data_IF_921441468040
#
_entry.id   IF_921441468040
#
_cell.length_a   1.000
_cell.length_b   1.000
_cell.length_c   1.000
_cell.angle_alpha   90.00
_cell.angle_beta   90.00
_cell.angle_gamma   90.00
#
_symmetry.space_group_name_H-M   'P 1'
#
loop_
_entity.id
_entity.type
_entity.pdbx_description
1 polymer ?
#
# COMPACT_ATOMS: atom_id res chain seq x y z
N UNK A 1 -8.83 31.47 -20.18
CA UNK A 1 -9.37 31.23 -18.75
C UNK A 1 -10.01 29.30 -18.58
N UNK A 2 -10.00 29.12 -19.61
CA UNK A 2 -10.63 27.92 -19.68
C UNK A 2 -9.76 26.51 -18.96
N UNK A 3 -8.23 26.43 -19.74
CA UNK A 3 -7.40 26.09 -19.53
C UNK A 3 -6.65 26.13 -18.14
N UNK A 4 -6.88 27.42 -17.85
CA UNK A 4 -6.14 27.44 -16.41
C UNK A 4 -7.43 26.73 -15.26
N UNK A 5 -8.24 27.03 -15.10
CA UNK A 5 -9.28 26.29 -14.59
C UNK A 5 -9.12 24.82 -14.61
N UNK A 6 -8.83 24.17 -15.83
CA UNK A 6 -8.90 22.92 -16.24
C UNK A 6 -7.86 22.32 -15.50
N UNK A 7 -6.56 22.98 -15.30
CA UNK A 7 -5.66 22.41 -14.95
C UNK A 7 -5.95 22.87 -13.10
N UNK A 8 -6.28 23.78 -12.52
CA UNK A 8 -6.40 23.96 -11.06
C UNK A 8 -7.17 22.62 -10.80
N UNK A 9 -8.34 22.49 -11.72
CA UNK A 9 -9.21 20.78 -11.03
C UNK A 9 -8.43 19.96 -10.92
N UNK A 10 -7.37 19.35 -11.97
CA UNK A 10 -6.64 18.46 -12.30
C UNK A 10 -5.69 18.64 -11.21
N UNK A 11 -4.60 19.38 -10.96
CA UNK A 11 -4.01 19.27 -9.30
C UNK A 11 -5.09 19.09 -7.85
N UNK A 12 -5.82 19.73 -8.17
CA UNK A 12 -6.40 19.42 -6.88
C UNK A 12 -6.81 17.85 -7.07
N UNK A 13 -7.38 17.22 -8.03
CA UNK A 13 -7.59 16.01 -8.31
C UNK A 13 -6.44 15.12 -8.09
N UNK A 14 -5.25 15.08 -8.41
CA UNK A 14 -4.30 14.89 -8.65
C UNK A 14 -3.49 14.60 -6.60
N UNK A 15 -3.55 16.28 -6.56
CA UNK A 15 -3.45 16.09 -4.64
C UNK A 15 -4.20 15.74 -4.05
N UNK A 16 -5.55 15.34 -3.78
CA UNK A 16 -6.19 14.19 -3.62
C UNK A 16 -6.05 12.50 -3.51
N UNK A 17 -5.78 12.26 -4.74
CA UNK A 17 -5.43 10.95 -5.22
C UNK A 17 -4.37 10.50 -4.38
N UNK A 18 -3.41 11.74 -4.17
CA UNK A 18 -1.78 11.17 -3.75
C UNK A 18 -1.73 11.30 -2.41
N UNK A 19 -2.69 12.30 -1.63
CA UNK A 19 -2.52 12.71 -0.18
C UNK A 19 -2.20 11.24 0.42
N UNK A 20 -2.91 10.37 0.29
CA UNK A 20 -2.45 8.85 1.22
C UNK A 20 -0.98 8.25 1.02
N UNK A 21 -0.27 8.73 0.02
CA UNK A 21 1.40 8.38 -0.05
C UNK A 21 1.85 9.27 1.01
N UNK A 22 1.31 10.47 1.19
CA UNK A 22 2.38 11.12 2.23
C UNK A 22 1.95 10.32 3.67
N UNK A 23 1.18 10.24 4.04
CA UNK A 23 0.72 9.34 5.27
C UNK A 23 1.27 8.22 5.48
N UNK A 24 1.67 7.30 4.27
CA UNK A 24 2.76 5.76 4.21
C UNK A 24 3.59 6.22 4.32
N UNK A 25 4.17 7.55 4.11
CA UNK A 25 5.71 7.72 3.75
C UNK A 25 6.37 8.33 5.27
N UNK A 26 5.10 8.80 5.76
CA UNK A 26 5.01 9.09 7.19
C UNK A 26 5.36 8.02 8.54
N UNK A 27 4.52 7.13 7.69
CA UNK A 27 4.48 5.84 8.76
C UNK A 27 5.51 4.53 8.49
N UNK A 28 6.11 4.97 7.10
CA UNK A 28 7.18 3.67 6.83
C UNK A 28 6.81 2.72 5.95
N UNK A 29 5.65 2.95 5.71
CA UNK A 29 4.98 1.98 5.10
C UNK A 29 4.99 2.12 3.77
N UNK A 30 6.02 1.03 2.98
CA UNK A 30 6.49 1.21 1.80
C UNK A 30 5.00 0.81 0.66
N UNK A 31 5.08 1.18 -0.22
CA UNK A 31 4.17 0.18 -1.58
C UNK A 31 4.24 -1.38 -1.76
N UNK A 32 4.75 -2.07 -1.20
CA UNK A 32 4.67 -3.51 -1.06
C UNK A 32 4.26 -4.03 0.18
N UNK A 33 4.47 -3.07 1.21
CA UNK A 33 4.05 -3.31 2.28
C UNK A 33 2.46 -3.34 2.54
N UNK A 34 1.72 -2.20 1.44
CA UNK A 34 0.11 -1.87 1.64
C UNK A 34 -0.61 -3.09 0.80
N UNK A 35 0.72 -3.47 -0.42
CA UNK A 35 -0.38 -4.61 -1.10
C UNK A 35 -0.05 -5.97 0.18
N UNK A 36 0.96 -6.53 0.48
CA UNK A 36 0.81 -7.23 1.64
C UNK A 36 0.05 -7.43 2.85
N UNK A 37 -0.32 -6.00 3.31
CA UNK A 37 -1.43 -5.88 4.19
C UNK A 37 -2.71 -5.93 2.96
N UNK A 38 -3.22 -5.28 2.07
CA UNK A 38 -4.47 -5.78 1.49
C UNK A 38 -4.45 -7.01 1.27
N UNK A 39 -3.50 -7.92 0.86
CA UNK A 39 -3.99 -9.58 1.11
C UNK A 39 -4.43 -10.60 2.29
N UNK A 40 -3.35 -9.64 3.35
CA UNK A 40 -3.55 -10.27 4.20
C UNK A 40 -4.95 -10.31 5.24
N UNK A 41 -6.24 -8.87 4.54
CA UNK A 41 -7.30 -9.04 4.65
C UNK A 41 -8.11 -9.78 4.00
N UNK A 42 -7.71 -10.81 3.22
CA UNK A 42 -8.27 -11.71 1.92
C UNK A 42 -9.16 -11.14 0.70
N UNK A 43 -9.16 -9.48 0.70
CA UNK A 43 -9.83 -8.72 -0.33
C UNK A 43 -8.78 -9.59 -2.12
N UNK A 44 -7.69 -9.78 -2.01
CA UNK A 44 -7.11 -10.20 -3.00
C UNK A 44 -5.93 -10.99 -2.84
N UNK A 45 -6.36 -11.91 -3.22
CA UNK A 45 -4.91 -13.09 -3.38
C UNK A 45 -3.50 -12.11 -4.26
N UNK A 46 -2.36 -12.96 -2.90
CA UNK A 46 -1.09 -12.35 -3.27
C UNK A 46 -0.98 -12.66 -4.70
N UNK A 47 -1.06 -13.99 -4.99
CA UNK A 47 -0.64 -13.81 -6.44
C UNK A 47 -0.68 -12.92 -7.65
N UNK A 48 -2.00 -12.43 -7.47
CA UNK A 48 -2.94 -11.43 -8.50
C UNK A 48 -1.94 -10.54 -8.19
N UNK A 49 -1.67 -9.90 -7.32
CA UNK A 49 -1.01 -8.42 -6.58
C UNK A 49 0.40 -8.30 -7.27
N UNK A 50 1.16 -9.68 -6.66
CA UNK A 50 3.00 -9.91 -7.11
C UNK A 50 2.46 -10.07 -8.68
N UNK A 51 1.80 -10.45 -9.44
CA UNK A 51 1.81 -10.52 -11.02
C UNK A 51 1.62 -9.54 -11.72
N UNK A 52 0.55 -8.81 -11.40
CA UNK A 52 -0.05 -7.30 -11.81
C UNK A 52 0.70 -6.23 -11.39
N UNK A 53 1.85 -6.69 -10.34
CA UNK A 53 2.43 -4.88 -9.71
C UNK A 53 3.89 -5.38 -9.81
N UNK A 54 4.22 -6.10 -10.40
CA UNK A 54 5.52 -6.93 -10.36
C UNK A 54 6.66 -6.99 -9.53
N UNK A 55 5.98 -7.19 -8.80
CA UNK A 55 7.12 -7.62 -7.20
C UNK A 55 7.70 -8.78 -7.25
N UNK A 56 8.59 -8.99 -7.00
CA UNK A 56 9.31 -10.60 -6.51
C UNK A 56 8.74 -10.99 -5.30
N UNK A 57 9.60 -12.55 -5.16
CA UNK A 57 9.57 -13.23 -4.11
C UNK A 57 10.05 -12.64 -3.03
N UNK A 58 11.53 -12.35 -3.29
CA UNK A 58 11.95 -10.98 -2.13
C UNK A 58 11.86 -9.80 -1.48
N UNK A 59 11.33 -8.97 -2.42
CA UNK A 59 10.36 -7.96 -1.89
C UNK A 59 9.24 -8.13 -1.07
N UNK A 60 8.41 -9.33 -1.54
CA UNK A 60 7.46 -9.47 -0.71
C UNK A 60 7.54 -10.26 0.48
N UNK A 61 8.72 -11.03 0.41
CA UNK A 61 9.25 -12.14 1.63
C UNK A 61 9.41 -10.41 2.65
N UNK A 62 10.27 -9.34 2.25
CA UNK A 62 10.79 -8.73 3.18
C UNK A 62 9.70 -7.38 3.26
N UNK A 63 9.35 -7.20 2.79
CA UNK A 63 8.09 -6.51 3.13
C UNK A 63 7.03 -7.05 4.38
N UNK A 64 6.63 -8.67 4.53
CA UNK A 64 5.89 -9.35 5.29
C UNK A 64 6.73 -9.56 6.45
N UNK A 65 8.22 -9.49 6.29
CA UNK A 65 8.83 -9.85 7.79
C UNK A 65 8.60 -8.11 8.35
N UNK A 66 8.81 -6.85 8.03
CA UNK A 66 8.77 -5.36 8.49
C UNK A 66 7.42 -5.63 8.78
N UNK A 67 6.29 -6.11 8.80
CA UNK A 67 4.94 -5.92 8.97
C UNK A 67 4.79 -6.68 10.30
N UNK A 68 5.18 -8.09 9.90
CA UNK A 68 5.26 -8.78 11.42
C UNK A 68 6.30 -8.39 12.70
N UNK A 69 7.28 -7.94 11.95
CA UNK A 69 8.27 -7.24 12.99
C UNK A 69 7.25 -5.98 13.90
N UNK A 70 6.34 -5.19 13.64
CA UNK A 70 5.40 -3.91 13.59
C UNK A 70 4.40 -4.55 14.15
N UNK A 71 4.32 -6.29 14.34
CA UNK A 71 3.20 -6.98 14.81
C UNK A 71 1.79 -6.49 14.47
N UNK A 72 1.60 -5.72 13.20
CA UNK A 72 0.76 -6.35 12.30
C UNK A 72 0.24 -6.95 11.83
N UNK A 73 0.85 -8.01 11.67
CA UNK A 73 0.75 -9.57 10.94
C UNK A 73 1.00 -10.81 11.91
N UNK A 74 -0.19 -11.33 11.99
CA UNK A 74 0.77 -12.95 12.89
C UNK A 74 1.72 -13.77 12.13
N UNK A 75 1.94 -14.95 12.92
CA UNK A 75 2.93 -15.63 11.98
C UNK A 75 2.32 -16.36 11.20
N UNK A 76 0.72 -16.52 10.85
CA UNK A 76 0.51 -17.15 9.68
C UNK A 76 0.35 -15.72 7.82
N UNK A 77 0.63 -14.58 8.67
CA UNK A 77 0.82 -13.92 7.78
C UNK A 77 -0.72 -13.31 7.33
N UNK A 78 -1.55 -12.84 8.76
CA UNK A 78 -3.00 -13.12 9.11
C UNK A 78 -2.87 -11.26 9.60
N UNK A 79 -3.69 -9.96 9.12
CA UNK A 79 -4.01 -9.11 9.52
C UNK A 79 -4.36 -9.57 11.26
N UNK A 80 -3.93 -8.72 12.32
CA UNK A 80 -3.58 -8.35 13.43
C UNK A 80 -4.42 -6.99 13.68
N UNK A 81 -5.14 -7.30 14.97
CA UNK A 81 -5.78 -5.83 15.69
C UNK A 81 -4.99 -4.40 15.59
N UNK A 82 -3.31 -4.85 15.72
CA UNK A 82 -2.52 -3.63 15.26
C UNK A 82 -2.71 -3.25 13.73
N UNK A 83 -2.92 -3.81 13.17
CA UNK A 83 -2.89 -3.83 11.93
C UNK A 83 -3.90 -3.62 10.76
N UNK A 84 -5.22 -3.45 11.87
CA UNK A 84 -6.67 -3.04 11.19
C UNK A 84 -6.77 -1.26 11.51
#
# INVERSE_FOLDING_TARGET
>A
PLVALWQQLTVVREWRGDAHLVVLADNGVGPCDCLVLHTATGALPATLLRATRQWDDEEWRAATARLAARGWLDAQGTITDLGT
#
